data_IF_850127889026
#
_entry.id   IF_850127889026
#
_cell.length_a   1.000
_cell.length_b   1.000
_cell.length_c   1.000
_cell.angle_alpha   90.00
_cell.angle_beta   90.00
_cell.angle_gamma   90.00
#
_symmetry.space_group_name_H-M   'P 1'
#
loop_
_entity.id
_entity.type
_entity.pdbx_description
1 polymer ?
#
# COMPACT_ATOMS: atom_id res chain seq x y z
N UNK A 1 -56.10 5.57 23.53
CA UNK A 1 -55.64 5.77 22.18
C UNK A 1 -54.41 5.80 21.90
N UNK A 2 -53.79 4.49 21.41
CA UNK A 2 -52.00 4.47 21.45
C UNK A 2 -51.73 5.06 20.29
N UNK A 3 -50.65 6.15 20.65
CA UNK A 3 -49.94 6.37 19.50
C UNK A 3 -49.18 5.38 18.15
N UNK A 4 -49.64 5.22 16.72
CA UNK A 4 -48.68 4.60 16.08
C UNK A 4 -47.42 4.95 16.09
N UNK A 5 -46.63 3.73 15.89
CA UNK A 5 -45.18 4.08 16.45
C UNK A 5 -44.71 4.55 14.63
N UNK A 6 -43.79 5.61 14.67
CA UNK A 6 -43.53 6.28 13.31
C UNK A 6 -42.52 4.94 13.01
N UNK A 7 -42.69 5.08 11.55
CA UNK A 7 -42.21 4.83 10.54
C UNK A 7 -41.07 4.45 10.59
N UNK A 8 -39.90 3.39 11.06
CA UNK A 8 -38.65 2.77 11.26
C UNK A 8 -37.76 3.86 10.14
N UNK A 9 -37.02 4.52 10.02
CA UNK A 9 -36.10 5.30 9.32
C UNK A 9 -35.30 4.16 8.34
N UNK A 10 -35.62 4.36 6.97
CA UNK A 10 -34.66 3.24 6.31
C UNK A 10 -33.15 3.46 6.52
N UNK A 11 -32.51 2.52 6.18
CA UNK A 11 -30.95 2.33 6.42
C UNK A 11 -30.21 3.30 6.16
N UNK A 12 -29.53 4.35 6.61
CA UNK A 12 -29.15 5.24 6.21
C UNK A 12 -28.19 4.81 4.93
N UNK A 13 -27.96 5.40 3.40
CA UNK A 13 -27.33 4.85 2.62
C UNK A 13 -25.65 5.37 2.98
N UNK A 14 -24.81 4.31 2.53
CA UNK A 14 -23.62 4.82 2.81
C UNK A 14 -23.05 6.43 2.21
N UNK A 15 -22.25 6.99 2.74
CA UNK A 15 -21.62 8.14 2.39
C UNK A 15 -20.63 7.64 0.83
N UNK A 16 -20.98 8.42 -0.24
CA UNK A 16 -20.54 8.23 -1.77
C UNK A 16 -19.28 7.54 -1.70
N UNK A 17 -19.45 6.56 -2.80
CA UNK A 17 -18.07 5.88 -3.09
C UNK A 17 -16.86 6.63 -2.95
N UNK A 18 -15.76 5.93 -2.50
CA UNK A 18 -14.35 6.48 -2.47
C UNK A 18 -13.95 7.89 -3.91
N UNK A 19 -13.27 8.77 -3.76
CA UNK A 19 -12.56 9.21 -4.99
C UNK A 19 -11.86 8.40 -5.67
N UNK A 20 -12.23 8.60 -7.15
CA UNK A 20 -11.31 7.48 -7.77
C UNK A 20 -9.94 7.70 -7.87
N UNK A 21 -9.28 8.79 -7.42
CA UNK A 21 -7.59 9.11 -7.23
C UNK A 21 -7.26 7.96 -6.53
N UNK A 22 -8.04 8.84 -5.20
CA UNK A 22 -7.37 7.79 -3.74
C UNK A 22 -7.89 6.66 -3.65
N UNK A 23 -8.96 5.47 -4.61
CA UNK A 23 -9.26 4.17 -4.77
C UNK A 23 -7.94 3.57 -5.39
N UNK A 24 -8.08 4.26 -6.52
CA UNK A 24 -6.46 3.90 -7.72
C UNK A 24 -5.50 3.91 -6.64
N UNK A 25 -4.73 4.63 -5.84
CA UNK A 25 -3.69 4.82 -5.17
C UNK A 25 -4.02 3.58 -3.77
N UNK A 26 -4.95 3.72 -3.03
CA UNK A 26 -5.25 2.79 -2.13
C UNK A 26 -5.27 1.16 -2.72
N UNK A 27 -5.65 0.75 -4.12
CA UNK A 27 -5.26 -0.18 -5.02
C UNK A 27 -3.79 -0.68 -5.26
N UNK A 28 -3.57 0.47 -5.41
CA UNK A 28 -1.50 0.29 -6.07
C UNK A 28 -0.90 -0.22 -4.59
N UNK A 29 -0.65 0.54 -3.30
CA UNK A 29 -0.57 0.27 -2.05
C UNK A 29 -1.05 -1.03 -1.69
N UNK A 30 -2.03 -1.46 -2.05
CA UNK A 30 -2.92 -3.24 -2.12
C UNK A 30 -1.57 -3.73 -2.66
N UNK A 31 -1.76 -3.40 -4.11
CA UNK A 31 -0.95 -4.65 -5.15
C UNK A 31 0.63 -4.34 -4.56
N UNK A 32 1.01 -3.24 -4.59
CA UNK A 32 2.56 -3.22 -4.06
C UNK A 32 2.68 -4.15 -2.59
N UNK A 33 1.94 -4.02 -1.94
CA UNK A 33 2.07 -4.96 -0.61
C UNK A 33 1.65 -6.09 -0.78
N UNK A 34 1.07 -6.95 -1.41
CA UNK A 34 0.86 -8.21 -1.96
C UNK A 34 2.45 -8.23 -2.60
N UNK A 35 2.25 -7.53 -3.42
CA UNK A 35 3.95 -8.18 -4.23
C UNK A 35 5.15 -8.22 -3.10
N UNK A 36 4.96 -6.96 -2.30
CA UNK A 36 6.11 -7.37 -1.16
C UNK A 36 6.28 -8.83 -0.26
N UNK A 37 4.84 -8.87 0.04
CA UNK A 37 4.28 -10.57 0.66
C UNK A 37 4.88 -11.20 0.17
N UNK A 38 4.55 -11.40 -1.10
CA UNK A 38 4.98 -12.62 -2.06
C UNK A 38 6.45 -12.64 -2.48
N UNK A 39 6.97 -11.48 -2.05
CA UNK A 39 8.44 -11.71 -2.73
C UNK A 39 9.27 -11.91 -1.50
N UNK A 40 8.89 -11.51 -0.26
CA UNK A 40 9.36 -11.35 0.64
C UNK A 40 9.17 -12.93 1.35
N UNK A 41 7.45 -13.36 1.61
CA UNK A 41 7.67 -15.03 2.20
C UNK A 41 7.95 -15.92 1.22
N UNK A 42 7.52 -15.64 -0.05
CA UNK A 42 8.38 -16.87 -0.96
C UNK A 42 9.70 -17.47 -0.95
N UNK A 43 10.72 -16.33 -0.85
CA UNK A 43 11.83 -16.90 -0.99
C UNK A 43 12.13 -17.51 0.39
N UNK A 44 11.47 -16.50 1.30
CA UNK A 44 11.99 -17.46 2.91
C UNK A 44 11.45 -18.75 2.65
N UNK A 45 10.42 -19.38 2.57
CA UNK A 45 9.79 -20.51 2.40
C UNK A 45 10.20 -21.79 1.54
N UNK A 46 10.79 -21.06 0.51
CA UNK A 46 11.85 -22.39 -0.85
C UNK A 46 12.63 -22.19 0.08
N UNK A 47 13.77 -21.29 0.85
CA UNK A 47 14.88 -21.66 1.35
C UNK A 47 14.64 -22.60 2.62
N UNK A 48 13.15 -22.57 2.80
CA UNK A 48 13.42 -24.20 4.18
C UNK A 48 13.06 -25.29 3.75
N UNK A 49 12.37 -25.37 1.83
CA UNK A 49 12.66 -26.28 1.37
C UNK A 49 13.72 -26.52 0.44
N UNK A 50 14.96 -26.12 1.18
CA UNK A 50 16.01 -26.60 0.46
C UNK A 50 16.05 -25.94 -1.74
N UNK A 51 15.35 -25.09 -1.63
CA UNK A 51 15.16 -24.69 -2.83
C UNK A 51 16.50 -23.52 -3.12
N UNK A 52 17.52 -23.64 -4.09
CA UNK A 52 18.28 -22.60 -4.20
C UNK A 52 17.43 -21.01 -4.24
N UNK A 53 18.15 -20.22 -3.50
CA UNK A 53 17.28 -18.66 -3.62
C UNK A 53 18.41 -18.35 -2.88
N UNK A 54 18.12 -16.71 -3.77
CA UNK A 54 18.94 -15.69 -3.34
C UNK A 54 19.70 -15.28 -2.08
N UNK A 55 20.83 -15.33 -1.68
CA UNK A 55 21.25 -14.94 -0.14
C UNK A 55 20.33 -14.24 0.28
N UNK A 56 19.78 -12.77 -0.04
CA UNK A 56 18.74 -11.73 -0.01
C UNK A 56 17.69 -12.32 0.55
N UNK A 57 17.39 -13.06 0.05
CA UNK A 57 15.98 -14.13 0.13
C UNK A 57 16.19 -15.17 1.55
N UNK A 58 17.43 -15.66 2.09
CA UNK A 58 17.84 -16.66 3.07
C UNK A 58 17.99 -16.09 3.92
N UNK A 59 18.61 -14.47 4.36
CA UNK A 59 18.38 -14.03 5.39
C UNK A 59 17.09 -13.34 6.46
N UNK A 60 17.35 -13.79 7.31
CA UNK A 60 15.87 -13.71 8.22
C UNK A 60 15.44 -12.25 8.85
N UNK A 61 16.40 -11.38 8.84
CA UNK A 61 16.41 -10.05 9.43
C UNK A 61 15.74 -9.25 8.28
N UNK A 62 16.42 -9.34 7.05
CA UNK A 62 16.22 -8.53 5.69
C UNK A 62 14.57 -9.11 5.29
N UNK A 63 14.28 -10.10 5.18
CA UNK A 63 12.84 -11.21 5.00
C UNK A 63 11.99 -10.32 6.12
N UNK A 64 12.45 -10.11 7.42
CA UNK A 64 11.57 -10.07 8.46
C UNK A 64 11.01 -7.76 8.60
N UNK A 65 11.90 -7.35 7.84
CA UNK A 65 12.22 -6.20 7.63
C UNK A 65 11.51 -5.60 6.30
N UNK A 66 11.12 -6.53 5.38
CA UNK A 66 10.28 -6.43 4.26
C UNK A 66 8.60 -6.55 4.31
N UNK A 67 8.55 -8.03 5.55
CA UNK A 67 7.14 -8.06 5.53
C UNK A 67 6.70 -6.96 6.23
N UNK A 68 7.35 -5.91 7.05
CA UNK A 68 6.75 -5.53 8.07
C UNK A 68 6.49 -4.18 7.32
N UNK A 69 7.76 -4.03 5.70
CA UNK A 69 7.00 -2.89 5.37
C UNK A 69 5.62 -3.05 4.51
N UNK A 70 5.85 -4.22 3.68
CA UNK A 70 4.80 -4.92 3.21
C UNK A 70 3.59 -4.46 3.83
N UNK A 71 3.16 -5.43 5.38
CA UNK A 71 1.92 -5.01 6.17
C UNK A 71 1.77 -3.84 6.38
N UNK A 72 3.15 -2.69 6.39
CA UNK A 72 2.66 -0.87 7.14
C UNK A 72 2.01 -0.52 5.74
N UNK A 73 2.31 -0.83 4.24
CA UNK A 73 1.63 -0.08 3.27
C UNK A 73 0.03 -0.78 3.23
N UNK A 74 0.01 -2.07 3.64
CA UNK A 74 -1.49 -2.72 4.05
C UNK A 74 -1.99 -2.42 4.62
N UNK A 75 -2.05 -2.31 5.78
CA UNK A 75 -2.36 -1.23 6.64
C UNK A 75 -2.61 0.33 6.49
N UNK A 76 -1.74 1.11 5.84
CA UNK A 76 -2.46 2.51 5.23
C UNK A 76 -2.91 2.43 4.27
N UNK A 77 -3.42 1.33 2.98
CA UNK A 77 -4.64 0.62 2.16
C UNK A 77 -5.29 0.77 2.74
N UNK A 78 -5.59 0.21 3.58
CA UNK A 78 -6.86 -0.41 4.55
C UNK A 78 -7.41 0.88 5.25
N UNK A 79 -6.23 1.96 5.99
CA UNK A 79 -7.00 2.89 6.82
C UNK A 79 -7.07 3.91 6.00
N UNK A 80 -6.54 4.51 4.71
CA UNK A 80 -7.09 5.17 3.67
C UNK A 80 -8.31 4.76 2.90
N UNK A 81 -8.54 3.76 2.38
CA UNK A 81 -9.86 3.07 2.03
C UNK A 81 -10.93 2.82 2.93
N UNK A 82 -11.04 2.90 3.95
CA UNK A 82 -11.49 3.03 5.30
C UNK A 82 -11.50 4.23 5.81
N UNK A 83 -11.52 5.57 5.27
CA UNK A 83 -11.50 6.69 5.66
C UNK A 83 -11.23 6.76 6.98
N UNK A 84 -10.37 5.62 7.69
CA UNK A 84 -9.72 6.54 8.97
C UNK A 84 -8.68 7.27 9.28
N UNK A 85 -7.80 7.24 8.26
CA UNK A 85 -6.94 8.20 7.75
C UNK A 85 -7.45 9.62 8.34
N UNK A 86 -6.17 10.19 9.13
CA UNK A 86 -5.95 11.52 9.40
C UNK A 86 -6.40 12.43 8.18
N UNK A 87 -5.76 11.87 6.61
CA UNK A 87 -5.25 12.64 5.89
C UNK A 87 -4.46 11.57 4.75
N UNK A 88 -4.26 11.95 3.05
CA UNK A 88 -3.53 11.21 2.30
C UNK A 88 -1.91 11.99 1.99
N UNK A 89 -1.81 13.35 2.78
CA UNK A 89 -0.82 13.80 2.19
C UNK A 89 0.85 13.13 2.88
N UNK A 90 0.68 12.68 4.23
CA UNK A 90 1.82 12.37 4.87
C UNK A 90 2.01 10.87 4.16
N UNK A 91 1.50 9.80 4.42
CA UNK A 91 0.91 8.51 3.53
C UNK A 91 1.33 9.30 1.82
N UNK A 92 1.13 9.90 1.18
CA UNK A 92 1.43 10.11 0.03
C UNK A 92 3.60 10.32 -0.16
N UNK A 93 3.93 11.45 0.94
CA UNK A 93 4.76 11.60 0.92
C UNK A 93 5.76 10.72 1.24
N UNK A 94 5.55 10.07 2.29
CA UNK A 94 6.32 8.60 2.21
C UNK A 94 6.20 7.34 1.14
N UNK A 95 5.27 7.62 0.39
CA UNK A 95 4.91 6.54 -0.69
C UNK A 95 6.41 7.20 -1.89
N UNK A 96 6.18 8.29 -1.71
CA UNK A 96 7.09 9.01 -2.77
C UNK A 96 8.62 8.67 -2.07
N UNK A 97 8.68 8.92 -0.88
CA UNK A 97 9.99 8.30 -0.24
C UNK A 97 10.80 6.91 -0.68
N UNK A 98 9.91 6.06 -0.32
CA UNK A 98 9.84 4.68 -0.54
C UNK A 98 10.04 4.38 -1.84
N UNK A 99 9.60 5.07 -3.00
CA UNK A 99 9.79 5.07 -4.40
C UNK A 99 11.05 5.10 -4.82
N UNK A 100 11.31 6.45 -4.15
CA UNK A 100 13.02 6.92 -4.23
C UNK A 100 13.87 5.68 -4.02
N UNK A 101 13.46 5.19 -3.20
CA UNK A 101 14.53 4.34 -2.33
C UNK A 101 14.43 2.60 -2.64
N UNK A 102 13.17 2.63 -3.38
CA UNK A 102 13.32 1.31 -4.03
C UNK A 102 13.68 1.48 -5.73
N UNK A 103 14.03 2.56 -6.29
CA UNK A 103 14.01 2.98 -7.34
C UNK A 103 15.54 3.03 -7.56
N UNK A 104 16.46 3.53 -6.36
CA UNK A 104 17.80 3.46 -6.10
C UNK A 104 18.22 2.33 -5.92
N UNK A 105 17.55 1.33 -5.17
CA UNK A 105 17.83 -0.08 -4.91
C UNK A 105 17.98 -0.79 -6.28
N UNK A 106 17.13 -0.53 -6.81
CA UNK A 106 16.45 -1.20 -8.18
C UNK A 106 17.63 -0.89 -9.17
N UNK A 107 18.41 0.37 -9.23
CA UNK A 107 18.88 0.89 -10.43
C UNK A 107 20.95 0.24 -9.64
N UNK A 108 20.82 0.29 -8.43
CA UNK A 108 22.30 0.20 -8.24
C UNK A 108 21.93 -1.43 -7.97
N UNK A 109 21.37 -2.24 -7.87
CA UNK A 109 21.16 -3.63 -8.47
C UNK A 109 21.44 -4.03 -9.83
N UNK A 110 21.26 -3.07 -11.03
CA UNK A 110 21.33 -3.14 -12.27
C UNK A 110 22.67 -2.75 -12.55
N UNK A 111 23.11 -1.43 -11.66
CA UNK A 111 24.31 -1.37 -11.80
C UNK A 111 25.75 -2.38 -11.24
N UNK A 112 25.22 -3.68 -10.50
CA UNK A 112 26.40 -4.13 -10.11
C UNK A 112 26.28 -5.26 -10.53
N UNK A 113 25.13 -5.77 -11.45
CA UNK A 113 24.76 -6.76 -12.52
C UNK A 113 25.52 -6.25 -13.74
N UNK A 114 25.72 -5.60 -14.15
CA UNK A 114 26.36 -4.46 -15.76
C UNK A 114 27.60 -4.37 -15.59
N UNK A 115 28.07 -4.45 -14.58
CA UNK A 115 29.66 -4.21 -14.15
C UNK A 115 30.41 -5.21 -13.73
N UNK A 116 29.53 -6.52 -13.86
CA UNK A 116 30.26 -7.96 -13.57
C UNK A 116 30.54 -7.95 -11.81
N UNK A 117 30.41 -7.26 -11.14
CA UNK A 117 30.42 -6.90 -10.20
C UNK A 117 28.97 -8.03 -9.05
N UNK A 118 28.41 -8.69 -9.78
CA UNK A 118 27.48 -9.70 -9.37
C UNK A 118 27.80 -10.66 -8.11
N UNK A 119 26.94 -10.91 -7.31
CA UNK A 119 27.16 -12.03 -6.12
C UNK A 119 27.29 -13.25 -7.20
N UNK A 120 28.07 -13.79 -7.24
CA UNK A 120 28.43 -15.14 -7.94
C UNK A 120 27.55 -15.90 -8.09
N UNK A 121 26.87 -16.03 -9.60
CA UNK A 121 25.78 -17.82 -9.82
C UNK A 121 24.51 -17.42 -9.30
N UNK A 122 23.99 -16.18 -9.51
CA UNK A 122 22.27 -16.05 -9.78
C UNK A 122 22.00 -15.38 -10.74
N UNK A 123 22.34 -15.52 -11.85
CA UNK A 123 21.96 -14.14 -12.52
C UNK A 123 20.94 -13.61 -12.84
N UNK A 124 19.81 -15.08 -12.92
CA UNK A 124 18.76 -15.02 -13.40
C UNK A 124 17.42 -14.18 -12.74
N UNK A 125 17.86 -14.91 -11.38
CA UNK A 125 17.23 -14.69 -10.19
C UNK A 125 16.97 -13.17 -9.43
N UNK A 126 18.49 -12.32 -9.90
CA UNK A 126 18.51 -11.20 -9.17
C UNK A 126 18.14 -10.02 -10.34
N UNK A 127 17.89 -10.33 -11.70
CA UNK A 127 17.10 -9.89 -12.77
C UNK A 127 15.50 -10.04 -12.08
N UNK A 128 15.02 -10.50 -11.77
CA UNK A 128 13.52 -11.02 -11.41
C UNK A 128 13.40 -10.28 -9.97
N UNK A 129 14.03 -10.18 -9.31
CA UNK A 129 14.21 -9.77 -7.48
C UNK A 129 14.38 -7.95 -7.94
N UNK A 130 15.30 -7.44 -9.09
CA UNK A 130 15.04 -5.98 -9.41
C UNK A 130 14.06 -5.50 -10.16
N UNK A 131 13.64 -6.26 -10.90
CA UNK A 131 12.40 -5.66 -11.62
C UNK A 131 10.74 -5.81 -10.29
N UNK A 132 11.05 -6.38 -9.57
CA UNK A 132 10.04 -6.67 -8.65
C UNK A 132 9.99 -4.96 -7.71
N UNK A 133 11.65 -5.31 -7.37
CA UNK A 133 11.25 -3.77 -6.99
C UNK A 133 11.44 -2.79 -7.59
N UNK A 134 11.57 -2.87 -8.75
CA UNK A 134 11.30 -1.38 -9.99
C UNK A 134 10.47 -1.23 -9.97
N UNK A 135 8.95 -2.81 -9.60
CA UNK A 135 7.81 -2.12 -9.87
C UNK A 135 7.27 -1.86 -8.88
N UNK A 136 7.31 -2.32 -7.71
CA UNK A 136 6.96 -1.64 -6.53
C UNK A 136 7.30 0.20 -6.23
N UNK A 137 8.34 0.32 -6.56
CA UNK A 137 8.77 1.73 -6.81
C UNK A 137 7.86 2.45 -7.51
N UNK A 138 7.67 2.28 -9.18
CA UNK A 138 6.51 2.98 -9.52
C UNK A 138 4.98 2.26 -9.31
N UNK A 139 4.88 1.44 -8.47
CA UNK A 139 3.55 1.75 -7.67
C UNK A 139 3.19 2.80 -6.63
N UNK A 140 4.64 2.69 -5.69
CA UNK A 140 4.38 3.86 -4.61
C UNK A 140 4.46 5.18 -5.58
N UNK A 141 5.46 5.18 -6.44
CA UNK A 141 5.41 6.42 -7.12
C UNK A 141 4.19 7.22 -7.46
N UNK A 142 3.65 6.15 -7.99
CA UNK A 142 1.88 6.57 -8.95
C UNK A 142 1.27 6.72 -7.52
N UNK A 143 1.03 5.47 -6.72
CA UNK A 143 0.07 6.07 -5.71
C UNK A 143 0.44 6.85 -4.98
N UNK A 144 1.44 7.00 -4.57
CA UNK A 144 1.95 8.59 -3.44
C UNK A 144 1.86 9.95 -4.49
N UNK A 145 2.05 10.48 -5.64
CA UNK A 145 1.50 11.41 -6.51
C UNK A 145 -0.28 11.19 -6.38
N UNK A 146 -0.75 10.12 -6.45
CA UNK A 146 -2.45 10.09 -6.55
C UNK A 146 -2.89 10.27 -5.31
N UNK A 147 -2.00 10.33 -3.80
CA UNK A 147 -2.85 10.29 -3.31
C UNK A 147 -2.31 11.52 -2.40
N UNK A 148 -1.01 12.62 -2.71
CA UNK A 148 -1.11 13.86 -2.89
C UNK A 148 -2.01 14.83 -3.59
N UNK A 149 -2.25 14.53 -5.26
CA UNK A 149 -3.35 15.49 -5.43
C UNK A 149 -4.86 15.02 -4.97
N UNK A 150 -5.44 14.12 -4.66
CA UNK A 150 -5.95 13.37 -4.42
C UNK A 150 -6.26 14.33 -2.93
N UNK A 151 -6.04 14.73 -1.98
CA UNK A 151 -6.04 15.00 -1.17
C UNK A 151 -7.37 15.89 -0.43
N UNK A 152 -7.51 17.05 -1.53
CA UNK A 152 -9.03 17.53 -1.21
C UNK A 152 -10.22 17.25 -1.23
N UNK A 153 -10.19 16.13 -2.28
CA UNK A 153 -11.16 15.57 -2.80
C UNK A 153 -11.47 14.38 -1.68
N UNK A 154 -10.26 13.30 -1.09
CA UNK A 154 -10.52 13.16 0.08
C UNK A 154 -10.87 13.59 1.23
N UNK A 155 -10.07 14.53 1.42
CA UNK A 155 -10.89 15.54 2.68
C UNK A 155 -12.69 15.83 2.61
N UNK A 156 -12.74 16.39 1.98
CA UNK A 156 -13.97 16.77 1.28
C UNK A 156 -15.25 15.30 1.52
N UNK A 157 -14.79 13.91 1.10
CA UNK A 157 -15.39 12.97 1.32
C UNK A 157 -15.22 12.43 2.64
N UNK A 158 -14.39 12.79 3.66
CA UNK A 158 -14.31 12.28 5.02
C UNK A 158 -15.36 12.92 5.50
N UNK A 159 -14.82 14.63 5.16
CA UNK A 159 -15.80 15.38 6.21
C UNK A 159 -17.22 14.89 5.58
N UNK A 160 -17.73 14.55 4.78
CA UNK A 160 -18.82 14.47 4.77
C UNK A 160 -19.68 12.71 4.75
N UNK A 161 -18.79 12.14 5.40
CA UNK A 161 -19.00 10.96 6.39
C UNK A 161 -18.99 11.51 8.07
N UNK A 162 -18.27 12.23 8.19
CA UNK A 162 -18.17 12.90 9.71
C UNK A 162 -19.63 13.89 10.05
N UNK A 163 -19.53 14.87 8.72
CA UNK A 163 -21.25 15.99 9.17
C UNK A 163 -22.51 14.78 9.46
N UNK A 164 -23.14 13.93 10.23
CA UNK A 164 -23.94 14.27 10.44
C UNK A 164 -25.20 15.00 10.46
N UNK A 165 -26.17 15.25 9.94
CA UNK A 165 -27.06 16.13 10.51
C UNK A 165 -27.42 15.65 11.76
N UNK A 166 -27.37 16.47 12.56
CA UNK A 166 -27.83 16.75 14.01
C UNK A 166 -29.30 16.00 13.58
N UNK A 167 -29.98 14.91 14.43
CA UNK A 167 -31.12 15.32 14.57
C UNK A 167 -31.59 15.99 15.22
N UNK A 168 -33.01 17.06 14.88
CA UNK A 168 -33.43 17.78 15.58
C UNK A 168 -34.38 16.57 16.88
N UNK A 169 -33.58 16.61 17.84
CA UNK A 169 -33.93 15.68 19.20
C UNK A 169 -34.49 17.18 19.79
N UNK A 170 -35.87 17.11 19.79
CA UNK A 170 -37.10 17.59 20.27
C UNK A 170 -36.84 18.90 21.38
N UNK A 171 -37.07 19.79 21.03
CA UNK A 171 -37.84 20.77 21.72
C UNK A 171 -38.93 20.28 22.81
#
# INVERSE_FOLDING_TARGET
>A
MSPLAAPIAPPARSAGPLPPTIKAAVTLWGACALLGLGNAGLGFVLSGFGVPVNASQRDPVGVAIALLFALLVLVLAYQTGGGRAAGTKSSGNASLLLAFLYAGFAVLSLLMIVTGQGWGGAEVGLYVAAALVGLQALFLLVAGFLAVRGQKAYEAWRAARTTRPASPVNA
#
